data_IF_938987039319
#
_entry.id   IF_938987039319
#
_cell.length_a   1.000
_cell.length_b   1.000
_cell.length_c   1.000
_cell.angle_alpha   90.00
_cell.angle_beta   90.00
_cell.angle_gamma   90.00
#
_symmetry.space_group_name_H-M   'P 1'
#
loop_
_entity.id
_entity.type
_entity.pdbx_description
1 polymer ?
#
# COMPACT_ATOMS: atom_id res chain seq x y z
N UNK A 1 -14.73 20.90 -16.70
CA UNK A 1 -14.35 19.61 -16.82
C UNK A 1 -15.75 19.17 -16.87
N UNK A 2 -16.24 18.04 -17.68
CA UNK A 2 -17.46 17.14 -16.61
C UNK A 2 -17.21 16.49 -15.93
N UNK A 3 -17.93 16.22 -14.67
CA UNK A 3 -17.86 16.08 -13.38
C UNK A 3 -17.13 15.10 -13.45
N UNK A 4 -17.41 14.11 -13.99
CA UNK A 4 -16.40 12.93 -13.71
C UNK A 4 -15.23 13.13 -13.99
N UNK A 5 -14.65 13.90 -14.69
CA UNK A 5 -13.22 14.26 -14.93
C UNK A 5 -12.60 15.16 -13.90
N UNK A 6 -13.18 15.81 -12.84
CA UNK A 6 -13.22 16.39 -11.94
C UNK A 6 -12.92 15.45 -10.76
N UNK A 7 -13.73 14.48 -10.57
CA UNK A 7 -13.71 13.40 -9.59
C UNK A 7 -12.74 12.47 -9.52
N UNK A 8 -12.20 12.07 -10.69
CA UNK A 8 -10.84 11.69 -11.56
C UNK A 8 -9.92 11.92 -10.74
N UNK A 9 -9.52 13.48 -11.72
CA UNK A 9 -8.78 14.62 -10.97
C UNK A 9 -8.13 14.81 -9.39
N UNK A 10 -9.39 14.69 -8.25
CA UNK A 10 -9.74 14.56 -7.05
C UNK A 10 -9.21 13.52 -6.40
N UNK A 11 -9.52 12.32 -7.26
CA UNK A 11 -8.98 11.14 -6.51
C UNK A 11 -7.46 11.23 -7.14
N UNK A 12 -7.30 11.22 -7.87
CA UNK A 12 -5.52 11.73 -8.48
C UNK A 12 -4.27 12.20 -7.80
N UNK A 13 -5.17 13.69 -7.38
CA UNK A 13 -4.77 14.49 -6.35
C UNK A 13 -4.33 13.94 -4.93
N UNK A 14 -5.60 13.03 -4.50
CA UNK A 14 -5.24 12.54 -3.60
C UNK A 14 -4.57 11.61 -3.16
N UNK A 15 -4.26 10.38 -4.15
CA UNK A 15 -3.16 9.50 -4.60
C UNK A 15 -1.70 9.58 -4.62
N UNK A 16 -1.95 11.30 -5.11
CA UNK A 16 -0.39 11.63 -5.09
C UNK A 16 -0.07 12.34 -3.60
N UNK A 17 -0.89 12.61 -3.29
CA UNK A 17 -0.55 13.32 -1.95
C UNK A 17 -0.45 12.62 -0.83
N UNK A 18 -0.80 11.58 -0.94
CA UNK A 18 -0.86 10.24 0.10
C UNK A 18 0.24 9.83 -0.20
N UNK A 19 1.04 9.64 -1.08
CA UNK A 19 2.64 8.99 -1.01
C UNK A 19 3.93 10.58 -0.65
N UNK A 20 3.38 11.11 -0.71
CA UNK A 20 4.58 12.25 -0.87
C UNK A 20 4.06 12.96 0.64
N UNK A 21 2.93 13.29 1.20
CA UNK A 21 2.67 13.35 2.47
C UNK A 21 3.23 12.32 4.16
N UNK A 22 3.05 10.77 3.22
CA UNK A 22 3.27 9.90 4.31
C UNK A 22 4.83 10.31 4.42
N UNK A 23 5.69 9.97 3.06
CA UNK A 23 7.08 10.14 2.85
C UNK A 23 7.95 11.14 3.62
N UNK A 24 7.25 12.05 3.59
CA UNK A 24 7.91 13.65 4.04
C UNK A 24 7.38 13.81 5.34
N UNK A 25 6.40 12.92 6.21
CA UNK A 25 5.50 13.54 7.85
C UNK A 25 4.60 14.32 7.45
N UNK A 26 4.23 14.80 6.41
CA UNK A 26 3.20 16.05 6.80
C UNK A 26 2.18 15.16 6.98
N UNK A 27 1.81 14.99 8.43
CA UNK A 27 0.78 13.67 9.06
C UNK A 27 -0.26 14.80 9.33
N UNK A 28 -0.34 15.75 9.51
CA UNK A 28 -1.86 16.58 9.23
C UNK A 28 -2.36 16.87 8.31
N UNK A 29 -1.48 17.02 7.04
CA UNK A 29 -2.45 16.55 5.83
C UNK A 29 -2.69 15.31 5.64
N UNK A 30 -1.70 14.76 5.34
CA UNK A 30 -1.56 12.83 5.88
C UNK A 30 -3.41 12.22 5.81
N UNK A 31 -4.09 12.66 7.58
CA UNK A 31 -4.68 12.30 7.80
C UNK A 31 -6.09 12.77 7.34
N UNK A 32 -6.34 14.00 6.74
CA UNK A 32 -7.14 14.57 5.79
C UNK A 32 -8.22 13.59 4.33
N UNK A 33 -6.84 12.89 3.87
CA UNK A 33 -7.15 12.00 3.02
C UNK A 33 -8.37 10.89 3.20
N UNK A 34 -8.06 10.70 4.04
CA UNK A 34 -8.59 9.17 5.06
C UNK A 34 -10.12 9.34 5.29
N UNK A 35 -10.96 8.47 5.31
CA UNK A 35 -12.16 8.61 5.33
C UNK A 35 -12.02 8.18 6.85
N UNK A 36 -13.21 8.88 7.89
CA UNK A 36 -12.96 8.31 9.05
C UNK A 36 -12.76 6.75 9.34
N UNK A 37 -14.20 5.65 8.72
CA UNK A 37 -13.62 4.22 8.61
C UNK A 37 -13.07 3.56 7.81
N UNK A 38 -11.85 4.63 7.14
CA UNK A 38 -10.65 4.16 6.44
C UNK A 38 -9.79 3.20 6.83
N UNK A 39 -9.43 1.86 6.29
CA UNK A 39 -8.87 0.68 6.40
C UNK A 39 -7.41 0.99 5.46
N UNK A 40 -6.19 0.26 5.94
CA UNK A 40 -5.27 0.40 5.55
C UNK A 40 -4.54 -1.18 5.56
N UNK A 41 -4.33 -2.02 4.46
CA UNK A 41 -3.31 -3.21 4.49
C UNK A 41 -2.41 -2.86 4.19
N UNK A 42 -1.22 -3.70 4.71
CA UNK A 42 -0.02 -4.23 4.25
C UNK A 42 0.50 -5.29 4.42
N UNK A 43 2.04 -5.07 3.98
CA UNK A 43 2.65 -6.75 4.51
C UNK A 43 2.41 -6.95 6.57
N UNK A 44 2.46 -5.96 7.31
CA UNK A 44 2.44 -6.05 8.44
C UNK A 44 1.65 -5.78 9.49
N UNK A 45 0.29 -5.19 8.66
CA UNK A 45 -0.79 -4.34 9.28
C UNK A 45 -2.00 -4.57 8.43
N UNK A 46 -3.28 -4.64 8.90
CA UNK A 46 -4.64 -4.93 8.04
C UNK A 46 -5.33 -4.20 9.55
N UNK A 47 -5.44 -2.95 9.33
CA UNK A 47 -6.37 -2.51 10.66
C UNK A 47 -6.73 -0.90 9.97
N UNK A 48 -7.51 0.48 11.52
CA UNK A 48 -8.05 1.25 10.78
C UNK A 48 -6.75 2.52 10.51
N UNK A 49 -7.18 3.13 9.29
CA UNK A 49 -6.32 4.06 9.19
C UNK A 49 -5.61 5.28 10.41
N UNK A 50 -6.35 5.09 11.29
CA UNK A 50 -5.89 6.01 12.23
C UNK A 50 -4.20 5.36 13.17
N UNK A 51 -4.75 4.24 13.67
CA UNK A 51 -3.80 3.31 13.62
C UNK A 51 -2.63 3.00 13.20
N UNK A 52 -3.04 2.94 11.33
CA UNK A 52 -1.66 3.01 10.66
C UNK A 52 -0.63 4.36 10.54
N UNK A 53 -1.66 5.23 10.31
CA UNK A 53 -1.22 6.97 10.99
C UNK A 53 -0.11 6.83 12.08
N UNK A 54 -0.39 6.62 13.19
CA UNK A 54 -0.01 6.52 14.53
C UNK A 54 1.81 5.84 13.92
N UNK A 55 0.97 4.59 13.53
CA UNK A 55 2.03 3.52 13.49
C UNK A 55 3.60 3.98 12.23
N UNK A 56 2.94 4.68 11.47
CA UNK A 56 3.65 4.95 10.85
C UNK A 56 4.57 6.15 10.88
N UNK A 57 3.91 7.47 11.67
CA UNK A 57 4.62 8.19 12.69
C UNK A 57 6.17 7.68 13.24
N UNK A 58 5.92 6.96 14.20
CA UNK A 58 6.19 6.31 14.73
C UNK A 58 7.90 5.82 14.52
N UNK A 59 7.61 4.84 12.64
CA UNK A 59 8.61 4.18 12.43
C UNK A 59 9.11 5.63 11.67
N UNK A 60 8.93 6.47 11.58
CA UNK A 60 9.66 8.04 10.45
C UNK A 60 9.90 8.49 11.36
N UNK A 61 9.67 8.63 12.59
CA UNK A 61 10.47 9.19 13.54
C UNK A 61 11.62 8.87 13.86
N UNK A 62 11.59 7.24 14.67
CA UNK A 62 12.61 6.26 14.11
C UNK A 62 13.81 6.10 13.38
N UNK A 63 13.54 6.59 12.44
CA UNK A 63 14.73 7.13 11.46
C UNK A 63 14.27 5.98 10.16
N UNK A 64 13.06 5.20 9.91
CA UNK A 64 13.11 3.86 8.99
C UNK A 64 12.43 4.66 7.88
N UNK A 65 13.40 4.40 6.50
CA UNK A 65 13.27 4.99 5.49
C UNK A 65 12.73 4.52 4.38
N UNK A 66 11.50 4.81 4.24
CA UNK A 66 10.55 4.18 3.01
C UNK A 66 9.99 5.23 1.92
N UNK A 67 10.22 4.53 0.86
CA UNK A 67 9.66 5.75 0.13
C UNK A 67 8.72 4.97 -0.97
N UNK A 68 7.70 5.77 -1.50
CA UNK A 68 6.52 5.36 -2.64
C UNK A 68 6.51 5.76 -4.05
N UNK A 69 6.97 5.22 -5.10
CA UNK A 69 7.08 6.00 -6.47
C UNK A 69 5.79 5.55 -7.23
N UNK A 70 4.74 6.52 -7.32
CA UNK A 70 3.70 6.22 -8.52
C UNK A 70 3.99 6.02 -9.65
N UNK A 71 3.14 5.50 -10.68
CA UNK A 71 3.30 5.26 -12.07
C UNK A 71 1.54 4.97 -12.20
N UNK A 72 1.47 4.40 -13.75
CA UNK A 72 0.37 4.67 -13.98
C UNK A 72 -0.66 4.37 -13.16
N UNK A 73 -2.12 5.35 -13.49
CA UNK A 73 -3.12 5.03 -12.31
C UNK A 73 -4.49 4.74 -13.19
N UNK A 74 -5.50 4.00 -13.05
CA UNK A 74 -7.05 3.84 -13.69
C UNK A 74 -7.75 4.00 -12.60
N UNK A 75 -8.78 4.77 -12.83
CA UNK A 75 -9.95 5.07 -11.98
C UNK A 75 -11.21 5.06 -12.33
N UNK A 76 -12.02 4.24 -11.45
CA UNK A 76 -13.68 4.38 -11.84
C UNK A 76 -14.52 4.91 -11.16
N UNK A 77 -15.40 5.96 -11.46
CA UNK A 77 -16.30 6.62 -10.84
C UNK A 77 -17.96 5.87 -11.28
N UNK A 78 -18.27 5.65 -9.85
CA UNK A 78 -20.18 5.33 -9.97
C UNK A 78 -20.88 6.49 -8.98
N UNK A 79 -21.50 7.49 -8.85
CA UNK A 79 -21.67 8.29 -7.85
C UNK A 79 -20.85 9.00 -6.75
N UNK A 80 -20.89 8.50 -6.23
CA UNK A 80 -20.39 8.88 -4.65
C UNK A 80 -19.23 7.87 -4.19
N UNK A 81 -19.38 6.95 -5.26
CA UNK A 81 -18.44 6.12 -5.08
C UNK A 81 -17.28 5.52 -6.43
N UNK A 82 -15.46 5.24 -5.97
CA UNK A 82 -14.97 4.65 -6.54
C UNK A 82 -13.94 4.06 -6.62
N UNK A 83 -13.38 3.36 -7.62
CA UNK A 83 -12.22 2.63 -7.62
C UNK A 83 -11.05 3.01 -8.07
N UNK A 84 -9.97 2.76 -7.61
CA UNK A 84 -8.49 3.00 -8.60
C UNK A 84 -7.77 1.74 -7.73
N UNK A 85 -6.53 2.03 -9.68
CA UNK A 85 -5.59 1.02 -9.28
C UNK A 85 -4.90 1.64 -9.96
N UNK A 86 -3.88 1.91 -8.58
CA UNK A 86 -2.32 2.42 -9.05
C UNK A 86 -0.99 2.18 -8.84
N UNK A 87 -0.12 1.66 -9.44
CA UNK A 87 0.82 1.26 -9.66
C UNK A 87 1.99 1.86 -8.92
N UNK A 88 2.60 1.22 -7.69
CA UNK A 88 3.73 1.54 -7.18
C UNK A 88 4.89 0.30 -6.90
N UNK A 89 5.52 1.10 -6.29
CA UNK A 89 7.22 0.83 -5.79
C UNK A 89 7.04 1.46 -4.70
N UNK A 90 7.73 -0.07 -3.35
CA UNK A 90 7.96 0.26 -2.08
C UNK A 90 9.55 0.73 -2.07
N UNK A 91 9.71 1.28 -1.85
CA UNK A 91 11.51 1.27 -1.62
C UNK A 91 11.64 1.44 -0.10
N UNK A 92 12.59 0.29 0.33
CA UNK A 92 12.76 0.56 1.94
C UNK A 92 13.69 0.32 2.05
N UNK A 93 14.87 0.77 3.11
CA UNK A 93 16.09 0.59 3.43
C UNK A 93 16.14 0.07 4.78
N UNK A 94 16.86 -0.64 5.27
CA UNK A 94 17.55 -1.10 6.51
C UNK A 94 18.84 -1.93 6.64
N UNK A 95 18.90 -2.07 7.54
CA UNK A 95 20.46 -3.15 7.72
C UNK A 95 19.46 -5.08 7.60
N UNK A 96 20.56 -5.43 7.18
CA UNK A 96 19.95 -7.00 7.15
C UNK A 96 21.63 -7.68 7.26
N UNK A 97 21.68 -8.27 8.02
CA UNK A 97 22.90 -9.09 8.97
C UNK A 97 24.15 -8.04 8.89
N UNK A 98 23.68 -6.68 9.16
CA UNK A 98 25.07 -5.73 9.56
C UNK A 98 25.36 -5.40 7.45
N UNK A 99 24.42 -5.37 6.87
CA UNK A 99 24.47 -5.02 5.62
C UNK A 99 23.50 -4.01 5.13
N UNK A 100 24.12 -2.84 5.21
CA UNK A 100 22.95 -1.99 4.41
C UNK A 100 22.33 -1.97 2.88
N UNK A 101 20.60 -2.43 2.99
CA UNK A 101 20.44 -3.14 1.66
C UNK A 101 18.97 -2.18 1.54
N UNK A 102 18.57 -1.96 -0.13
CA UNK A 102 17.51 -1.49 -0.51
C UNK A 102 16.56 -2.63 -0.90
N UNK A 103 15.73 -2.60 -0.46
CA UNK A 103 14.51 -3.37 -1.12
C UNK A 103 13.41 -2.26 -1.89
N UNK A 104 13.67 -2.89 -3.50
CA UNK A 104 12.20 -2.21 -4.26
C UNK A 104 11.18 -3.56 -4.28
N UNK A 105 10.33 -3.09 -4.01
CA UNK A 105 8.96 -3.99 -4.06
C UNK A 105 8.02 -3.64 -4.78
N UNK A 106 7.73 -4.08 -6.24
CA UNK A 106 6.54 -3.61 -7.40
C UNK A 106 5.38 -3.89 -7.25
N UNK A 107 4.40 -3.21 -7.31
CA UNK A 107 3.14 -3.66 -7.07
C UNK A 107 1.88 -2.92 -7.16
N UNK A 108 0.53 -2.65 -7.22
CA UNK A 108 -0.44 -1.87 -7.10
C UNK A 108 -1.55 -1.22 -5.68
N UNK A 109 -1.83 -0.54 -5.80
CA UNK A 109 -2.69 -0.57 -4.81
C UNK A 109 -3.74 -0.32 -5.11
N UNK A 110 -4.82 -1.12 -4.91
CA UNK A 110 -6.29 -1.16 -5.29
C UNK A 110 -7.15 -0.45 -4.34
N UNK A 111 -7.65 0.64 -4.53
CA UNK A 111 -8.22 1.43 -3.58
C UNK A 111 -9.78 1.44 -3.85
N UNK A 112 -10.74 1.72 -2.86
CA UNK A 112 -11.76 1.98 -2.53
C UNK A 112 -11.73 3.54 -1.97
N UNK A 113 -12.60 4.35 -2.24
CA UNK A 113 -13.27 6.03 -2.58
C UNK A 113 -14.48 5.89 -2.26
N UNK A 114 -14.32 7.00 -0.93
CA UNK A 114 -16.34 7.53 -0.80
C UNK A 114 -16.04 8.86 -1.02
N UNK A 115 -17.34 9.48 -1.31
CA UNK A 115 -17.28 11.02 -1.69
C UNK A 115 -18.01 11.59 -0.22
N UNK A 116 -17.82 12.54 0.63
CA UNK A 116 -18.45 12.61 2.41
C UNK A 116 -17.97 14.13 1.57
N UNK A 117 -19.47 15.05 1.64
CA UNK A 117 -19.68 15.97 1.48
C UNK A 117 -18.63 16.90 0.60
N UNK A 118 -19.17 16.37 -0.61
CA UNK A 118 -18.20 16.72 -1.81
C UNK A 118 -16.70 16.52 -1.56
N UNK A 119 -16.24 15.60 -0.77
CA UNK A 119 -14.77 15.16 -0.73
C UNK A 119 -14.77 13.91 -0.89
N UNK A 120 -13.63 13.25 -2.11
CA UNK A 120 -13.15 11.99 -1.79
C UNK A 120 -12.10 11.83 -1.24
N UNK A 121 -12.82 10.93 -0.09
CA UNK A 121 -11.70 10.40 0.40
C UNK A 121 -11.70 8.77 0.96
N UNK A 122 -10.16 8.42 1.51
CA UNK A 122 -9.75 7.02 0.89
C UNK A 122 -10.64 5.68 2.41
N UNK A 123 -11.36 4.89 1.70
CA UNK A 123 -12.06 3.77 2.20
C UNK A 123 -11.57 2.78 2.87
N UNK A 124 -10.25 2.28 1.69
CA UNK A 124 -9.93 1.31 1.95
C UNK A 124 -8.70 1.22 0.84
N UNK A 125 -7.30 1.03 1.47
CA UNK A 125 -5.89 0.84 0.38
C UNK A 125 -5.89 -0.54 0.83
N UNK A 126 -6.04 -1.53 -0.50
CA UNK A 126 -5.27 -2.59 -0.73
C UNK A 126 -3.61 -3.02 -1.66
N UNK A 127 -2.83 -3.08 -0.65
CA UNK A 127 -1.69 -3.11 -1.88
C UNK A 127 -1.57 -4.76 -2.34
N UNK A 128 -1.43 -4.90 -3.54
CA UNK A 128 -0.99 -6.00 -4.83
C UNK A 128 0.11 -5.98 -4.34
N UNK A 129 0.99 -7.68 -4.15
CA UNK A 129 2.52 -7.52 -4.34
C UNK A 129 3.36 -8.40 -5.73
N UNK A 130 3.58 -7.87 -6.50
CA UNK A 130 4.06 -8.77 -7.96
C UNK A 130 5.01 -8.99 -8.28
N UNK A 131 5.66 -8.11 -7.47
CA UNK A 131 7.75 -8.92 -7.32
C UNK A 131 8.66 -7.87 -6.99
N UNK A 132 9.50 -8.39 -6.26
CA UNK A 132 10.28 -7.65 -5.63
C UNK A 132 12.13 -7.94 -5.17
N UNK A 133 12.73 -7.36 -6.00
CA UNK A 133 14.41 -7.38 -5.21
C UNK A 133 14.72 -6.51 -4.28
N UNK A 134 15.97 -7.48 -3.72
CA UNK A 134 16.92 -6.64 -2.63
C UNK A 134 18.16 -6.33 -3.29
N UNK A 135 18.66 -5.51 -2.92
CA UNK A 135 20.40 -5.09 -3.60
C UNK A 135 21.16 -4.40 -2.00
N UNK A 136 21.90 -4.82 -1.92
CA UNK A 136 23.51 -4.21 -0.65
C UNK A 136 23.29 -2.67 -1.59
N UNK A 137 23.61 -1.54 -0.73
CA UNK A 137 23.37 -0.46 -1.09
C UNK A 137 25.12 -0.03 -1.57
N UNK A 138 25.60 -0.62 -0.60
CA UNK A 138 27.40 -0.95 -1.20
C UNK A 138 27.72 -2.20 -2.08
N UNK A 139 27.97 -1.66 -3.59
CA UNK A 139 28.00 -2.67 -4.60
C UNK A 139 28.94 -3.99 -4.09
N UNK A 140 29.97 -3.76 -3.53
CA UNK A 140 31.02 -4.78 -3.38
C UNK A 140 30.77 -5.61 -2.19
N UNK A 141 29.38 -5.44 -1.65
CA UNK A 141 29.26 -6.13 -0.71
C UNK A 141 28.44 -7.38 -0.96
N UNK A 142 29.11 -8.89 -0.45
CA UNK A 142 27.95 -9.56 -0.72
C UNK A 142 26.94 -9.98 0.28
N UNK A 143 26.00 -10.67 -0.27
CA UNK A 143 24.52 -10.36 0.98
C UNK A 143 24.62 -12.48 1.12
N UNK A 144 24.56 -12.92 2.03
CA UNK A 144 23.42 -14.56 2.14
C UNK A 144 22.91 -14.16 2.80
N UNK A 145 21.54 -14.62 2.51
CA UNK A 145 19.85 -14.55 2.93
C UNK A 145 19.91 -16.09 3.32
N UNK A 146 19.01 -16.39 4.17
CA UNK A 146 18.24 -18.14 4.42
C UNK A 146 17.52 -18.17 3.47
N UNK A 147 17.74 -19.10 2.67
CA UNK A 147 16.76 -19.51 1.50
C UNK A 147 15.51 -20.41 1.76
N UNK A 148 15.57 -20.34 2.84
CA UNK A 148 15.22 -21.64 3.40
C UNK A 148 13.70 -20.86 4.11
N UNK A 149 13.91 -19.83 4.86
CA UNK A 149 13.58 -18.44 5.23
C UNK A 149 12.35 -17.49 3.94
N UNK A 150 13.45 -17.56 3.20
CA UNK A 150 12.87 -16.59 1.81
C UNK A 150 11.79 -17.81 1.19
N UNK A 151 12.16 -19.16 1.45
CA UNK A 151 11.12 -19.66 0.36
C UNK A 151 9.57 -19.71 0.95
N UNK A 152 9.50 -19.32 2.66
CA UNK A 152 8.31 -19.29 3.07
C UNK A 152 7.36 -18.07 2.73
N UNK A 153 7.97 -17.35 2.26
CA UNK A 153 7.49 -15.77 1.78
C UNK A 153 6.79 -15.77 0.18
N UNK A 154 5.57 -16.03 0.11
CA UNK A 154 5.16 -14.94 -1.68
C UNK A 154 6.16 -14.18 -2.37
N UNK A 155 6.31 -14.85 -3.83
CA UNK A 155 7.01 -14.20 -4.47
C UNK A 155 6.52 -12.76 -4.88
N UNK A 156 6.19 -12.20 -4.87
CA UNK A 156 5.52 -10.60 -5.28
C UNK A 156 5.99 -9.98 -3.98
N UNK A 157 6.56 -10.35 -2.90
CA UNK A 157 7.08 -9.46 -1.93
C UNK A 157 7.95 -10.28 -0.84
N UNK A 158 8.86 -11.02 -1.54
CA UNK A 158 9.55 -12.05 -0.73
C UNK A 158 10.46 -11.49 -0.07
N UNK A 159 11.26 -10.54 -0.26
CA UNK A 159 12.16 -9.55 -0.04
C UNK A 159 12.43 -8.94 0.71
N UNK A 160 11.00 -8.29 0.64
CA UNK A 160 10.44 -7.01 1.30
C UNK A 160 9.91 -7.86 2.80
N UNK A 161 9.08 -9.30 2.73
CA UNK A 161 8.97 -9.95 3.60
C UNK A 161 10.30 -10.13 4.63
N UNK A 162 11.07 -10.71 3.90
CA UNK A 162 12.38 -11.20 4.97
C UNK A 162 12.64 -10.10 5.07
N UNK A 163 12.89 -8.70 5.02
CA UNK A 163 13.85 -7.74 5.58
C UNK A 163 12.58 -7.11 6.74
N UNK A 164 11.45 -7.25 6.71
CA UNK A 164 10.61 -6.40 7.66
C UNK A 164 10.68 -7.78 8.58
N UNK A 165 10.98 -8.83 8.31
CA UNK A 165 11.03 -10.13 9.67
C UNK A 165 12.37 -9.57 10.42
N UNK A 166 13.31 -9.28 9.37
CA UNK A 166 14.09 -9.27 10.48
C UNK A 166 14.41 -7.91 10.82
N UNK A 167 13.11 -7.17 10.87
CA UNK A 167 13.24 -5.62 11.79
C UNK A 167 11.93 -6.50 12.96
N UNK A 168 11.60 -7.38 13.29
CA UNK A 168 10.86 -7.84 14.23
C UNK A 168 9.37 -8.00 13.68
N UNK A 169 9.34 -7.41 12.63
CA UNK A 169 7.57 -7.52 12.15
C UNK A 169 6.91 -8.96 11.54
N UNK A 170 5.68 -9.32 12.51
CA UNK A 170 5.28 -10.26 11.73
C UNK A 170 4.41 -10.12 10.03
N UNK A 171 4.79 -10.70 9.42
CA UNK A 171 4.43 -10.58 7.91
C UNK A 171 3.29 -11.21 7.22
N UNK A 172 2.07 -10.93 6.95
CA UNK A 172 1.09 -11.68 6.34
C UNK A 172 1.39 -12.27 4.81
N UNK A 173 1.18 -13.81 4.68
CA UNK A 173 1.66 -14.65 3.55
C UNK A 173 0.32 -14.79 2.71
N UNK A 174 -0.72 -14.28 2.78
CA UNK A 174 -2.34 -13.99 2.69
C UNK A 174 -2.63 -12.97 1.64
N UNK A 175 -2.02 -11.98 1.39
CA UNK A 175 -2.11 -10.50 0.81
C UNK A 175 -2.26 -11.22 -0.56
N UNK A 176 -3.03 -10.13 -1.46
CA UNK A 176 -2.87 -10.99 -2.95
C UNK A 176 -1.69 -10.43 -4.19
N UNK A 177 -1.45 -11.11 -4.23
CA UNK A 177 -0.36 -11.16 -5.60
C UNK A 177 -1.24 -11.28 -7.24
N UNK A 178 -0.49 -11.52 -8.16
CA UNK A 178 -1.09 -11.06 -9.76
C UNK A 178 -2.05 -12.38 -9.77
N UNK A 179 -2.31 -13.07 -9.16
CA UNK A 179 -3.15 -14.56 -9.12
C UNK A 179 -3.66 -15.51 -8.04
N UNK A 180 -4.55 -15.83 -8.48
CA UNK A 180 -4.91 -16.64 -7.08
C UNK A 180 -6.54 -16.26 -6.16
N UNK A 181 -6.40 -16.87 -5.29
CA UNK A 181 -8.41 -16.98 -4.66
C UNK A 181 -8.17 -15.62 -4.11
N UNK A 182 -7.16 -14.70 -3.46
CA UNK A 182 -6.84 -13.17 -3.25
C UNK A 182 -7.30 -12.16 -3.72
N UNK A 183 -6.42 -12.37 -4.54
CA UNK A 183 -6.82 -10.92 -5.87
C UNK A 183 -8.39 -10.92 -6.41
N UNK A 184 -9.19 -12.32 -6.53
CA UNK A 184 -9.90 -12.94 -7.27
C UNK A 184 -11.38 -12.19 -6.29
N UNK A 185 -10.91 -12.38 -5.06
CA UNK A 185 -12.23 -11.87 -4.09
C UNK A 185 -11.75 -10.54 -3.76
N UNK A 186 -10.39 -9.62 -3.79
CA UNK A 186 -10.68 -8.56 -4.02
C UNK A 186 -11.03 -7.65 -5.36
N UNK A 187 -10.85 -8.62 -6.31
CA UNK A 187 -11.72 -7.99 -7.43
C UNK A 187 -13.27 -8.01 -7.13
N UNK A 188 -14.00 -8.70 -6.66
CA UNK A 188 -15.18 -8.99 -6.52
C UNK A 188 -16.03 -8.11 -5.51
N UNK A 189 -15.22 -7.83 -4.47
CA UNK A 189 -15.15 -6.78 -3.23
C UNK A 189 -14.95 -5.19 -3.96
N UNK A 190 -14.65 -4.83 -4.65
CA UNK A 190 -13.92 -3.66 -5.43
C UNK A 190 -15.14 -3.17 -6.41
N UNK A 191 -16.01 -4.80 -7.17
CA UNK A 191 -17.05 -4.44 -8.03
C UNK A 191 -18.10 -4.31 -7.33
N UNK A 192 -18.51 -5.02 -6.14
CA UNK A 192 -19.40 -5.07 -4.88
C UNK A 192 -19.32 -3.28 -4.81
N UNK A 193 -18.54 -2.82 -4.46
CA UNK A 193 -18.02 -1.38 -3.88
C UNK A 193 -18.54 -0.70 -5.21
N UNK A 194 -18.35 -0.76 -6.23
CA UNK A 194 -18.62 0.22 -7.00
C UNK A 194 -20.36 0.10 -7.56
N UNK A 195 -20.73 -0.79 -7.28
CA UNK A 195 -22.07 -1.04 -7.91
C UNK A 195 -23.02 -0.63 -6.47
N UNK A 196 -22.46 -0.43 -5.54
CA UNK A 196 -23.19 0.15 -4.32
C UNK A 196 -24.04 -0.75 -3.12
N UNK A 197 -23.23 -1.56 -3.01
CA UNK A 197 -23.65 -3.00 -1.85
C UNK A 197 -22.55 -2.05 -0.39
N UNK A 198 -23.44 -2.76 0.23
CA UNK A 198 -22.96 -1.98 2.13
C UNK A 198 -21.56 -1.97 2.16
N UNK A 199 -21.12 -1.59 2.90
CA UNK A 199 -19.45 -0.74 2.99
C UNK A 199 -18.85 -2.28 3.66
N UNK A 200 -19.82 -3.39 4.05
CA UNK A 200 -19.03 -4.75 4.60
C UNK A 200 -19.09 -5.62 3.21
N UNK A 201 -18.75 -4.86 2.19
CA UNK A 201 -18.13 -5.81 1.29
C UNK A 201 -16.42 -5.50 1.10
N UNK A 202 -16.37 -4.66 1.92
CA UNK A 202 -14.90 -4.32 2.22
C UNK A 202 -14.66 -4.93 2.66
N UNK A 203 -14.74 -5.51 4.00
CA UNK A 203 -14.45 -5.84 5.00
C UNK A 203 -13.84 -7.67 4.43
N UNK A 204 -12.71 -7.93 4.66
CA UNK A 204 -12.15 -9.18 4.78
C UNK A 204 -10.62 -8.96 3.97
#
# INVERSE_FOLDING_TARGET
MPPEAADRFAIREAIENWMIWRDSGDWERFTTLWHPEGRMHATWFQASATDFIARSRKAFDSGLTVLHQMHGTSIDVSGDRAVSQTRSTILQRAEVHGILVDVACHGRFWDAWERVSGIWLLRLRQPIYELDHMIPVHPARARELDAELLATFPAGYRNLAYLQTQLGFQVSRTLPGTRGSEIEALGTRMRQWLAGDEATCLDT
#
